data_IF_401483310110
#
_entry.id   IF_401483310110
#
_cell.length_a   1.000
_cell.length_b   1.000
_cell.length_c   1.000
_cell.angle_alpha   90.00
_cell.angle_beta   90.00
_cell.angle_gamma   90.00
#
_symmetry.space_group_name_H-M   'P 1'
#
loop_
_entity.id
_entity.type
_entity.pdbx_description
1 polymer ?
#
# COMPACT_ATOMS: atom_id res chain seq x y z
N UNK A 1 64.35 0.40 46.81
CA UNK A 1 64.55 0.46 45.63
C UNK A 1 64.12 -0.48 44.88
N UNK A 2 63.34 0.16 43.56
CA UNK A 2 62.10 -0.71 42.76
C UNK A 2 60.95 -0.83 43.72
N UNK A 3 59.56 -0.52 42.84
CA UNK A 3 58.98 -0.72 41.16
C UNK A 3 58.17 0.44 40.91
N UNK A 4 58.16 1.31 40.15
CA UNK A 4 57.05 2.49 39.64
C UNK A 4 56.13 1.46 39.19
N UNK A 5 54.96 1.72 39.02
CA UNK A 5 53.80 1.74 38.43
C UNK A 5 52.80 2.49 38.52
N UNK A 6 53.17 3.08 36.65
CA UNK A 6 52.39 4.01 35.75
C UNK A 6 50.65 3.57 35.82
N UNK A 7 49.69 3.93 36.46
CA UNK A 7 47.95 3.11 36.36
C UNK A 7 47.80 4.46 34.62
N UNK A 8 48.60 4.54 33.81
CA UNK A 8 47.66 4.83 32.10
C UNK A 8 46.38 4.02 32.13
N UNK A 9 44.87 4.75 32.73
CA UNK A 9 43.92 4.12 32.72
C UNK A 9 43.59 4.61 31.12
N UNK A 10 43.20 3.71 30.02
CA UNK A 10 43.00 3.33 28.99
C UNK A 10 41.56 3.76 29.12
N UNK A 11 41.04 5.03 28.94
CA UNK A 11 39.33 5.33 28.23
C UNK A 11 39.36 4.40 27.16
N UNK A 12 38.64 3.23 27.69
CA UNK A 12 37.84 2.30 26.32
C UNK A 12 36.56 3.58 26.63
N UNK A 13 36.59 4.50 25.44
CA UNK A 13 35.21 4.76 25.02
C UNK A 13 35.08 3.02 24.22
N UNK A 14 33.60 2.82 25.01
CA UNK A 14 32.93 2.01 23.82
C UNK A 14 31.98 2.74 23.33
N UNK A 15 32.85 2.80 22.17
CA UNK A 15 31.95 2.76 20.72
C UNK A 15 30.99 2.05 21.23
N UNK A 16 29.94 1.59 20.99
CA UNK A 16 28.91 1.32 21.10
C UNK A 16 28.59 1.56 19.50
N UNK A 17 28.89 0.60 18.76
CA UNK A 17 28.34 0.52 17.16
C UNK A 17 26.77 1.09 17.28
N UNK A 18 26.04 2.40 16.56
CA UNK A 18 25.26 2.97 16.80
C UNK A 18 24.41 1.33 15.88
N UNK A 19 23.83 0.42 16.65
CA UNK A 19 22.82 -0.71 16.12
C UNK A 19 21.88 0.10 15.44
N UNK A 20 21.69 0.41 14.42
CA UNK A 20 21.04 0.90 13.72
C UNK A 20 19.76 1.37 14.14
N UNK A 21 19.42 2.72 14.94
CA UNK A 21 18.23 2.99 15.29
C UNK A 21 17.38 3.04 14.11
N UNK A 22 16.72 2.49 13.90
CA UNK A 22 15.70 2.25 12.77
C UNK A 22 14.62 2.87 13.31
N UNK A 23 14.84 4.07 12.66
CA UNK A 23 13.70 5.16 12.52
C UNK A 23 12.83 4.82 11.43
N UNK A 24 11.35 4.43 12.10
CA UNK A 24 11.11 4.19 10.95
C UNK A 24 9.99 4.95 10.32
N UNK A 25 9.62 5.60 9.48
CA UNK A 25 8.34 6.83 9.17
C UNK A 25 7.08 6.35 9.71
N UNK A 26 6.48 7.91 10.40
CA UNK A 26 4.97 7.93 10.67
C UNK A 26 4.17 7.58 9.66
N UNK A 27 2.70 6.58 9.91
CA UNK A 27 2.07 6.78 9.04
C UNK A 27 0.97 6.83 9.48
N UNK A 28 -0.34 7.75 8.87
CA UNK A 28 -1.92 8.21 9.51
C UNK A 28 -2.38 7.02 8.67
N UNK A 29 -3.52 6.96 9.89
CA UNK A 29 -4.70 5.70 8.60
C UNK A 29 -5.48 6.42 8.36
N UNK A 30 -6.13 6.12 7.10
CA UNK A 30 -7.66 6.76 6.39
C UNK A 30 -8.84 6.18 7.08
N UNK A 31 -9.56 6.62 6.06
CA UNK A 31 -11.20 5.53 6.39
C UNK A 31 -11.17 4.87 7.04
N UNK A 32 -11.71 4.92 8.06
CA UNK A 32 -11.91 3.27 8.61
C UNK A 32 -10.36 1.92 9.16
N UNK A 33 -8.97 3.12 8.96
CA UNK A 33 -8.16 2.39 8.87
C UNK A 33 -7.89 0.90 7.14
N UNK A 34 -8.59 1.73 6.73
CA UNK A 34 -8.61 0.88 5.12
C UNK A 34 -7.51 1.41 4.16
N UNK A 35 -6.38 2.38 4.90
CA UNK A 35 -4.95 2.39 3.81
C UNK A 35 -4.41 3.36 4.91
N UNK A 36 -3.29 3.65 4.87
CA UNK A 36 -2.25 4.09 5.58
C UNK A 36 -1.48 4.86 5.26
N UNK A 37 -0.51 6.05 5.23
CA UNK A 37 -0.23 6.72 4.39
C UNK A 37 1.30 7.36 4.97
N UNK A 38 2.15 7.83 4.77
CA UNK A 38 3.21 8.59 5.14
C UNK A 38 2.80 9.85 4.24
N UNK A 39 2.83 11.33 4.85
CA UNK A 39 1.89 12.23 4.17
C UNK A 39 3.88 13.33 4.43
N UNK A 40 4.48 13.41 5.01
CA UNK A 40 6.06 13.84 5.24
C UNK A 40 7.08 13.64 4.60
N UNK A 41 6.81 13.83 3.51
CA UNK A 41 7.88 13.26 1.99
C UNK A 41 8.77 14.18 2.15
N UNK A 42 9.60 13.88 1.94
CA UNK A 42 11.03 15.26 1.58
C UNK A 42 11.71 15.32 0.06
N UNK A 43 11.25 14.20 -0.59
CA UNK A 43 11.98 14.00 -2.07
C UNK A 43 10.79 13.72 -2.99
N UNK A 44 10.86 13.83 -4.44
CA UNK A 44 9.43 13.66 -5.48
C UNK A 44 9.15 12.11 -5.73
N UNK A 45 8.81 11.39 -4.84
CA UNK A 45 8.89 9.93 -5.22
C UNK A 45 7.81 9.65 -4.24
N UNK A 46 6.61 8.58 -4.21
CA UNK A 46 5.44 7.87 -4.24
C UNK A 46 5.60 6.89 -4.42
N UNK A 47 5.75 6.15 -3.46
CA UNK A 47 5.98 4.56 -3.05
C UNK A 47 4.25 4.03 -3.26
N UNK A 48 3.62 3.16 -3.77
CA UNK A 48 2.24 2.72 -3.55
C UNK A 48 2.56 1.08 -3.54
N UNK A 49 1.51 0.55 -2.51
CA UNK A 49 1.10 -1.05 -2.35
C UNK A 49 0.03 -0.85 -2.22
N UNK A 50 -1.34 -1.21 -2.81
CA UNK A 50 -2.65 -1.17 -2.67
C UNK A 50 -2.93 -2.33 -2.07
N UNK A 51 -2.23 -3.84 -2.39
CA UNK A 51 -2.72 -5.19 -2.29
C UNK A 51 -2.53 -6.06 -0.99
N UNK A 52 -1.61 -5.15 -0.21
CA UNK A 52 -0.36 -5.85 1.11
C UNK A 52 -1.49 -6.22 2.41
N UNK A 53 -2.83 -5.53 2.19
CA UNK A 53 -3.61 -5.17 3.28
C UNK A 53 -4.20 -6.82 3.44
N UNK A 54 -4.49 -7.07 4.74
CA UNK A 54 -5.26 -8.48 4.69
C UNK A 54 -6.50 -8.20 6.02
N UNK A 55 -6.63 -7.01 6.08
CA UNK A 55 -7.68 -6.36 6.90
C UNK A 55 -9.31 -6.74 6.20
N UNK A 56 -10.03 -7.83 6.82
CA UNK A 56 -11.94 -7.77 6.38
C UNK A 56 -12.83 -7.48 7.48
N UNK A 57 -13.06 -6.50 7.50
CA UNK A 57 -14.46 -5.95 7.89
C UNK A 57 -15.70 -6.45 7.88
N UNK A 58 -16.07 -7.01 9.12
CA UNK A 58 -17.36 -7.88 8.79
C UNK A 58 -18.35 -7.30 8.17
N UNK A 59 -18.68 -5.98 8.57
CA UNK A 59 -19.95 -5.17 7.88
C UNK A 59 -20.05 -5.00 6.48
N UNK A 60 -18.47 -5.09 5.46
CA UNK A 60 -18.75 -4.57 4.78
C UNK A 60 -18.61 -6.09 3.35
N UNK A 61 -19.47 -6.17 2.49
CA UNK A 61 -19.14 -7.60 1.46
C UNK A 61 -18.30 -8.14 1.24
N UNK A 62 -17.91 -8.80 1.06
CA UNK A 62 -16.83 -9.28 -0.20
C UNK A 62 -17.31 -9.08 -1.76
N UNK A 63 -15.90 -9.09 -2.46
CA UNK A 63 -16.09 -8.66 -3.93
C UNK A 63 -16.19 -10.00 -4.72
N UNK A 64 -15.81 -10.66 -3.87
CA UNK A 64 -15.75 -12.13 -4.26
C UNK A 64 -16.79 -13.01 -5.23
N UNK A 65 -18.11 -12.03 -5.55
CA UNK A 65 -18.97 -12.90 -5.99
C UNK A 65 -18.70 -11.96 -7.72
N UNK A 66 -18.03 -11.08 -7.98
CA UNK A 66 -17.49 -10.20 -9.17
C UNK A 66 -18.72 -9.59 -9.52
N UNK A 67 -18.48 -9.45 -11.06
CA UNK A 67 -19.39 -8.86 -11.50
C UNK A 67 -20.30 -9.19 -12.65
N UNK A 68 -21.17 -8.86 -12.85
CA UNK A 68 -22.41 -9.60 -13.88
C UNK A 68 -22.34 -9.11 -15.30
N UNK A 69 -22.05 -10.76 -16.15
CA UNK A 69 -21.72 -10.45 -17.24
C UNK A 69 -23.58 -10.38 -18.07
N UNK A 70 -22.77 -9.30 -19.19
CA UNK A 70 -24.52 -8.51 -19.98
C UNK A 70 -23.57 -8.76 -21.05
N UNK A 71 -25.02 -8.79 -21.97
CA UNK A 71 -25.23 -8.31 -23.43
C UNK A 71 -25.86 -8.01 -23.80
N UNK A 72 -25.70 -6.43 -24.41
CA UNK A 72 -26.47 -5.66 -25.15
C UNK A 72 -26.92 -5.89 -25.85
N UNK A 73 -26.44 -7.17 -26.98
CA UNK A 73 -26.58 -7.48 -27.88
C UNK A 73 -26.05 -8.72 -28.23
N UNK A 74 -26.03 -9.81 -28.98
CA UNK A 74 -25.64 -11.27 -29.39
C UNK A 74 -24.10 -11.24 -29.76
N UNK A 75 -23.09 -9.79 -30.14
CA UNK A 75 -21.96 -9.81 -29.90
C UNK A 75 -21.54 -8.74 -29.46
N UNK A 76 -22.52 -8.18 -28.17
CA UNK A 76 -21.71 -7.55 -27.19
C UNK A 76 -21.85 -7.91 -25.97
N UNK A 77 -20.81 -8.16 -25.76
CA UNK A 77 -20.60 -8.81 -23.97
C UNK A 77 -19.67 -7.16 -22.96
N UNK A 78 -20.58 -7.01 -21.72
CA UNK A 78 -20.05 -6.32 -20.74
C UNK A 78 -20.33 -6.55 -18.90
N UNK A 79 -19.66 -5.81 -18.19
CA UNK A 79 -19.67 -6.19 -16.51
C UNK A 79 -20.39 -5.05 -16.26
N UNK A 80 -21.43 -5.43 -15.33
CA UNK A 80 -22.15 -4.44 -14.39
C UNK A 80 -21.40 -4.92 -13.30
N UNK A 81 -21.03 -3.96 -12.27
CA UNK A 81 -20.33 -4.08 -11.21
C UNK A 81 -20.95 -3.53 -9.82
N UNK A 82 -21.84 -4.19 -9.41
CA UNK A 82 -22.78 -3.91 -8.08
C UNK A 82 -22.79 -4.85 -7.15
N UNK A 83 -22.60 -4.29 -5.60
CA UNK A 83 -22.05 -5.76 -4.98
C UNK A 83 -24.19 -6.44 -4.48
N UNK A 84 -24.97 -5.97 -4.95
CA UNK A 84 -25.96 -6.60 -4.67
C UNK A 84 -27.02 -7.19 -6.12
N UNK A 85 -26.26 -6.79 -7.23
CA UNK A 85 -26.63 -7.76 -8.05
C UNK A 85 -26.68 -8.80 -8.22
N UNK A 86 -27.57 -9.78 -8.12
CA UNK A 86 -27.84 -11.54 -8.02
C UNK A 86 -27.38 -12.03 -9.07
N UNK A 87 -27.19 -11.58 -10.37
CA UNK A 87 -26.37 -12.24 -11.38
C UNK A 87 -27.63 -13.07 -11.76
N UNK A 88 -28.34 -12.65 -12.18
CA UNK A 88 -29.74 -13.85 -11.98
C UNK A 88 -29.56 -13.87 -13.68
N UNK A 89 -29.25 -15.35 -14.24
CA UNK A 89 -29.16 -15.45 -16.27
C UNK A 89 -28.33 -14.93 -16.59
N UNK A 90 -26.84 -14.58 -15.96
CA UNK A 90 -25.96 -14.07 -16.46
C UNK A 90 -24.89 -14.81 -15.99
N UNK A 91 -23.52 -14.94 -16.77
CA UNK A 91 -22.29 -15.62 -16.30
C UNK A 91 -21.13 -14.62 -15.67
N UNK A 92 -20.75 -14.77 -14.22
CA UNK A 92 -19.84 -13.93 -13.65
C UNK A 92 -18.60 -13.50 -14.32
N UNK A 93 -18.34 -11.85 -14.43
CA UNK A 93 -17.58 -11.24 -14.47
C UNK A 93 -16.46 -11.89 -13.29
N UNK A 94 -15.15 -12.00 -13.63
CA UNK A 94 -14.06 -12.64 -12.68
C UNK A 94 -13.29 -10.98 -11.99
N UNK A 95 -13.09 -11.19 -10.81
CA UNK A 95 -12.25 -9.99 -9.99
C UNK A 95 -10.98 -10.73 -9.12
N UNK A 96 -9.91 -9.59 -9.34
CA UNK A 96 -8.77 -10.33 -8.38
C UNK A 96 -9.05 -9.88 -7.14
N UNK A 97 -9.03 -11.33 -6.25
CA UNK A 97 -9.14 -10.73 -4.86
C UNK A 97 -7.94 -11.85 -3.94
N UNK A 98 -6.88 -12.05 -4.65
CA UNK A 98 -5.65 -12.67 -3.90
C UNK A 98 -4.78 -11.59 -3.94
N UNK A 99 -4.65 -11.60 -2.53
CA UNK A 99 -3.48 -10.54 -1.46
C UNK A 99 -2.18 -10.37 -2.20
N UNK A 100 -1.46 -9.26 -2.70
CA UNK A 100 0.24 -9.32 -2.74
C UNK A 100 0.51 -9.38 -1.36
N UNK A 101 1.13 -10.74 -1.20
CA UNK A 101 2.04 -11.04 -0.01
C UNK A 101 2.84 -10.28 0.19
N UNK A 102 3.31 -9.46 1.43
CA UNK A 102 4.46 -8.74 1.71
C UNK A 102 4.58 -7.56 1.18
N UNK A 103 3.81 -6.97 0.08
CA UNK A 103 4.02 -5.98 -1.06
C UNK A 103 4.08 -4.44 0.42
N UNK A 104 2.89 -4.82 1.47
CA UNK A 104 3.00 -3.70 2.47
C UNK A 104 3.76 -3.51 3.16
N UNK A 105 4.64 -4.48 3.61
CA UNK A 105 5.88 -4.38 4.30
C UNK A 105 7.24 -4.41 3.40
N UNK A 106 7.35 -4.53 2.50
CA UNK A 106 7.89 -4.19 1.77
C UNK A 106 8.38 -3.17 0.87
N UNK A 107 7.17 -1.97 0.57
CA UNK A 107 7.71 -0.86 1.03
C UNK A 107 8.10 0.24 1.84
N UNK A 108 7.51 -0.29 3.11
CA UNK A 108 7.56 0.34 4.40
C UNK A 108 9.40 0.15 4.27
N UNK A 109 9.85 -1.08 3.81
CA UNK A 109 11.31 -1.27 4.39
C UNK A 109 12.21 -0.78 3.20
N UNK A 110 11.64 -0.44 2.03
CA UNK A 110 12.21 0.26 0.76
C UNK A 110 12.51 2.16 1.57
N UNK A 111 11.02 2.18 1.97
CA UNK A 111 10.80 3.77 2.44
C UNK A 111 11.72 3.78 3.70
N UNK A 112 11.73 3.15 4.88
CA UNK A 112 12.74 3.15 6.04
C UNK A 112 14.46 2.92 5.55
N UNK A 113 14.63 1.82 4.71
CA UNK A 113 16.12 2.18 3.77
C UNK A 113 16.26 3.95 3.52
N UNK A 114 15.59 3.84 2.56
CA UNK A 114 15.91 5.55 2.34
C UNK A 114 15.84 6.49 3.32
N UNK A 115 15.38 6.39 4.20
CA UNK A 115 15.15 7.41 5.51
C UNK A 115 16.95 7.14 6.59
N UNK A 116 16.69 5.70 6.61
CA UNK A 116 18.18 5.63 7.22
C UNK A 116 19.62 5.72 6.79
N UNK A 117 19.36 5.47 5.41
CA UNK A 117 20.62 5.62 4.57
C UNK A 117 21.27 7.63 4.25
N UNK A 118 20.45 8.20 4.08
CA UNK A 118 20.18 9.34 3.16
C UNK A 118 19.11 10.42 3.93
N UNK A 119 18.58 9.82 4.86
CA UNK A 119 17.37 11.31 5.59
C UNK A 119 16.03 11.64 4.22
N UNK A 120 16.16 10.46 3.05
CA UNK A 120 15.16 10.31 2.30
C UNK A 120 14.40 9.90 2.65
N UNK A 121 12.86 10.98 2.46
CA UNK A 121 11.49 10.00 2.82
C UNK A 121 10.83 10.38 1.73
N UNK A 122 10.55 9.28 0.99
CA UNK A 122 9.33 9.27 -0.04
C UNK A 122 7.68 9.89 0.38
N UNK A 123 6.89 9.85 -0.23
CA UNK A 123 5.59 9.71 -0.03
C UNK A 123 5.30 8.63 -0.33
N UNK A 124 4.24 7.54 0.76
CA UNK A 124 3.86 6.09 0.68
C UNK A 124 2.59 5.94 1.00
N UNK A 125 1.88 5.31 0.53
CA UNK A 125 0.31 4.76 0.14
C UNK A 125 0.13 3.23 0.54
N UNK A 126 -0.44 2.62 1.57
CA UNK A 126 -0.70 1.50 1.55
C UNK A 126 -2.16 0.93 1.68
N UNK A 127 -2.53 0.13 0.66
CA UNK A 127 -3.70 -0.62 1.26
C UNK A 127 -3.51 -1.68 2.43
N UNK A 128 -4.76 -1.38 3.32
CA UNK A 128 -5.05 -1.93 4.77
C UNK A 128 -6.01 -3.58 4.70
N UNK A 129 -7.35 -2.57 3.85
CA UNK A 129 -7.78 -3.74 3.65
C UNK A 129 -7.68 -4.88 2.46
N UNK A 130 -8.22 -5.79 2.81
CA UNK A 130 -7.55 -6.87 1.59
C UNK A 130 -8.46 -6.33 0.30
N UNK A 131 -7.97 -6.87 -0.61
CA UNK A 131 -7.99 -6.85 -2.20
C UNK A 131 -9.43 -7.44 -2.41
N UNK A 132 -10.10 -8.34 -1.65
CA UNK A 132 -11.37 -8.88 -1.65
C UNK A 132 -12.49 -7.53 -1.14
N UNK A 133 -12.19 -6.11 -0.34
CA UNK A 133 -12.83 -5.96 -0.13
C UNK A 133 -13.01 -4.31 -0.81
N UNK A 134 -11.99 -4.04 -1.00
CA UNK A 134 -11.61 -2.93 -2.14
C UNK A 134 -10.15 -3.11 -2.60
N UNK A 135 -10.91 -2.94 -4.45
CA UNK A 135 -9.49 -2.83 -5.46
C UNK A 135 -9.36 -1.72 -5.94
N UNK A 136 -7.38 -0.96 -5.15
CA UNK A 136 -7.07 0.16 -5.39
C UNK A 136 -6.73 0.16 -6.72
N UNK A 137 -6.68 -0.84 -7.80
CA UNK A 137 -6.01 -0.92 -8.79
C UNK A 137 -6.73 -0.97 -10.04
N UNK A 138 -7.82 -0.60 -9.80
CA UNK A 138 -9.17 -0.74 -10.71
C UNK A 138 -10.18 0.18 -11.05
N UNK A 139 -10.75 0.49 -11.80
CA UNK A 139 -11.91 1.82 -11.95
C UNK A 139 -12.92 1.51 -10.88
N UNK A 140 -13.02 2.62 -10.29
CA UNK A 140 -13.79 2.54 -9.30
C UNK A 140 -15.02 1.75 -8.49
N UNK A 141 -15.76 1.58 -9.93
CA UNK A 141 -17.21 0.59 -10.10
C UNK A 141 -16.43 -0.71 -9.95
N UNK A 142 -15.43 -1.45 -10.73
CA UNK A 142 -15.42 -2.48 -10.52
C UNK A 142 -13.99 -2.32 -9.06
N UNK A 143 -13.43 -1.80 -8.59
CA UNK A 143 -12.53 -2.19 -7.64
C UNK A 143 -13.23 -1.72 -6.47
N UNK A 144 -14.54 -1.76 -6.27
CA UNK A 144 -15.83 -1.31 -4.93
C UNK A 144 -16.72 -2.36 -5.69
N UNK A 145 -17.67 -2.38 -6.30
CA UNK A 145 -18.90 -3.20 -7.13
C UNK A 145 -19.55 -2.37 -6.68
N UNK A 146 -19.41 -1.14 -6.67
CA UNK A 146 -20.15 0.21 -6.26
C UNK A 146 -20.79 0.33 -4.53
N UNK A 147 -20.12 -0.51 -3.61
CA UNK A 147 -20.57 -0.96 -1.88
C UNK A 147 -20.08 0.46 -1.35
N UNK A 148 -20.97 1.56 -0.41
CA UNK A 148 -20.40 2.52 0.44
C UNK A 148 -19.42 2.98 0.98
N UNK A 149 -18.89 1.63 1.74
CA UNK A 149 -17.64 1.80 2.50
C UNK A 149 -16.55 2.02 1.58
N UNK A 150 -16.44 0.77 0.75
CA UNK A 150 -15.68 0.43 -0.66
C UNK A 150 -15.51 1.70 -1.13
N UNK A 151 -16.38 2.26 -1.67
CA UNK A 151 -15.99 3.49 -2.48
C UNK A 151 -15.63 4.89 -1.83
N UNK A 152 -16.21 4.62 -0.43
CA UNK A 152 -14.93 5.64 0.32
C UNK A 152 -13.55 5.09 0.96
N UNK A 153 -13.30 4.24 1.20
CA UNK A 153 -11.88 3.82 1.02
C UNK A 153 -11.49 3.82 0.19
N UNK A 154 -11.85 3.81 -1.63
CA UNK A 154 -10.88 4.03 -2.35
C UNK A 154 -10.68 5.51 -2.97
N UNK A 155 -12.21 6.30 -2.58
CA UNK A 155 -11.60 7.71 -3.18
C UNK A 155 -10.71 8.30 -1.55
N UNK A 156 -11.06 8.22 -0.54
CA UNK A 156 -9.72 8.48 -0.07
C UNK A 156 -8.43 7.80 0.35
N UNK A 157 -7.72 6.77 -0.60
CA UNK A 157 -6.95 5.96 -1.02
C UNK A 157 -6.40 6.64 -2.59
N UNK A 158 -7.22 7.41 -3.60
CA UNK A 158 -7.05 8.19 -4.42
C UNK A 158 -6.46 9.62 -4.19
N UNK A 159 -7.16 9.99 -3.09
CA UNK A 159 -6.97 11.72 -2.56
C UNK A 159 -6.36 11.55 -2.66
N UNK A 160 -5.27 11.16 -2.02
CA UNK A 160 -3.90 10.90 -0.68
C UNK A 160 -3.10 11.43 -2.13
N UNK A 161 -3.33 10.48 -3.25
CA UNK A 161 -2.33 9.89 -4.19
C UNK A 161 -2.66 11.62 -5.20
N UNK A 162 -3.14 11.86 -5.85
CA UNK A 162 -3.81 13.05 -6.14
C UNK A 162 -2.99 14.38 -5.53
N UNK A 163 -3.72 14.50 -4.17
CA UNK A 163 -2.72 16.02 -3.65
C UNK A 163 -1.60 15.41 -3.29
N UNK A 164 -1.10 14.09 -3.71
CA UNK A 164 0.38 14.15 -3.48
C UNK A 164 1.42 14.99 -4.50
N UNK A 165 0.45 14.19 -5.55
CA UNK A 165 1.21 14.40 -7.07
C UNK A 165 1.01 16.02 -7.44
N UNK A 166 -0.19 16.68 -6.77
CA UNK A 166 -0.09 18.34 -6.88
C UNK A 166 1.04 18.42 -6.12
N UNK A 167 1.55 18.41 -5.34
CA UNK A 167 2.60 18.98 -3.70
C UNK A 167 3.79 18.92 -4.52
N UNK A 168 4.17 17.41 -5.09
CA UNK A 168 5.41 17.03 -5.72
C UNK A 168 5.63 18.44 -6.96
N UNK A 169 4.75 18.06 -7.97
CA UNK A 169 4.69 18.94 -9.22
C UNK A 169 5.00 20.74 -8.59
N UNK A 170 4.38 20.89 -7.73
CA UNK A 170 4.62 22.44 -7.01
C UNK A 170 6.13 22.62 -6.70
N UNK A 171 6.11 21.56 -5.85
CA UNK A 171 7.69 21.59 -4.97
C UNK A 171 9.01 21.32 -5.93
N UNK A 172 8.79 20.27 -6.98
CA UNK A 172 9.72 19.60 -7.85
C UNK A 172 9.14 19.61 -9.51
N UNK A 173 8.60 20.11 -9.69
CA UNK A 173 8.14 20.01 -10.95
C UNK A 173 8.06 18.73 -11.29
N UNK A 174 8.39 17.87 -11.12
CA UNK A 174 8.32 16.18 -11.64
C UNK A 174 8.43 14.91 -10.29
N UNK A 175 7.75 14.34 -10.54
CA UNK A 175 8.23 12.99 -9.83
C UNK A 175 7.40 11.68 -10.74
N UNK A 176 8.00 10.69 -9.50
CA UNK A 176 8.07 9.22 -10.09
C UNK A 176 6.86 8.83 -9.22
N UNK A 177 6.17 7.84 -9.23
CA UNK A 177 5.22 6.96 -8.67
C UNK A 177 5.80 5.28 -8.69
N UNK A 178 6.01 4.72 -7.66
CA UNK A 178 5.97 3.27 -7.98
C UNK A 178 5.15 2.47 -7.21
N UNK A 179 4.23 1.50 -8.27
CA UNK A 179 3.44 0.93 -7.44
C UNK A 179 3.84 -0.54 -7.46
N UNK A 180 4.27 -1.03 -6.17
CA UNK A 180 4.57 -2.54 -6.10
C UNK A 180 3.35 -3.16 -5.53
N UNK A 181 3.42 -4.98 -6.72
CA UNK A 181 2.56 -5.93 -6.62
C UNK A 181 3.51 -7.06 -6.69
N UNK A 182 2.56 -7.86 -6.10
CA UNK A 182 3.36 -9.31 -6.04
C UNK A 182 2.27 -9.62 -7.12
N UNK A 183 3.41 -10.71 -7.29
CA UNK A 183 2.43 -12.05 -8.21
C UNK A 183 3.18 -13.49 -8.25
N UNK A 184 1.89 -14.69 -8.11
CA UNK A 184 2.25 -15.91 -7.57
C UNK A 184 3.26 -16.43 -8.49
N UNK A 185 4.45 -16.57 -8.21
CA UNK A 185 4.86 -17.58 -8.67
C UNK A 185 3.98 -19.16 -8.45
N UNK A 186 3.82 -19.80 -10.18
CA UNK A 186 3.74 -21.34 -9.68
C UNK A 186 4.77 -22.07 -9.69
N UNK A 187 4.99 -22.18 -8.32
CA UNK A 187 5.61 -23.64 -8.18
C UNK A 187 5.09 -25.30 -9.03
N UNK A 188 5.67 -25.39 -10.14
CA UNK A 188 5.88 -26.49 -11.06
C UNK A 188 5.98 -27.40 -9.44
N UNK A 189 5.02 -28.31 -9.95
CA UNK A 189 5.30 -29.67 -9.15
C UNK A 189 5.23 -30.55 -10.16
#
# INVERSE_FOLDING_TARGET
>A
MFVAFWLFGLGLILLIHESIQQNPLLYTFGYRSSYKFHQYGNINLIISAPHGGNVTPTDVPDRSSGGCGRTADPNTFYCTWNYNDTCVGANPCDVGNTRDVLTDEFAQNVANELNNRWGYKPFVILGVWSRGKVEFNRPIIEGTLQQPESVSSYQGYHSFIGETVDRIYQNFGTGLLIDFHGHAASVGE
#
